data_IF_275236030451
#
_entry.id   IF_275236030451
#
_cell.length_a   1.000
_cell.length_b   1.000
_cell.length_c   1.000
_cell.angle_alpha   90.00
_cell.angle_beta   90.00
_cell.angle_gamma   90.00
#
_symmetry.space_group_name_H-M   'P 1'
#
loop_
_entity.id
_entity.type
_entity.pdbx_description
1 polymer ?
#
# COMPACT_ATOMS: atom_id res chain seq x y z
N UNK A 1 -3.70 21.65 -6.51
CA UNK A 1 -4.17 21.65 -5.27
C UNK A 1 -2.93 20.53 -4.95
N UNK A 2 -2.82 21.24 -3.33
CA UNK A 2 -1.77 20.41 -2.52
C UNK A 2 -2.00 19.33 -2.14
N UNK A 3 -1.23 18.31 -1.59
CA UNK A 3 -1.97 16.68 -1.67
C UNK A 3 -2.63 16.36 -0.11
N UNK A 4 -2.27 17.82 0.77
CA UNK A 4 -3.01 18.55 2.23
C UNK A 4 -4.27 19.13 2.15
N UNK A 5 -4.76 19.73 1.09
CA UNK A 5 -5.88 20.25 0.78
C UNK A 5 -7.17 20.11 1.45
N UNK A 6 -7.06 18.48 1.96
CA UNK A 6 -8.35 17.91 2.71
C UNK A 6 -8.03 17.61 3.76
N UNK A 7 -7.17 17.41 4.26
CA UNK A 7 -6.66 16.85 5.68
C UNK A 7 -7.63 17.11 6.94
N UNK A 8 -8.56 17.83 6.98
CA UNK A 8 -9.34 18.58 8.18
C UNK A 8 -10.34 18.08 8.10
N UNK A 9 -10.96 17.51 6.25
CA UNK A 9 -12.37 17.49 6.22
C UNK A 9 -12.90 15.91 7.00
N UNK A 10 -12.78 15.57 7.99
CA UNK A 10 -13.53 14.55 8.47
C UNK A 10 -14.45 13.97 8.11
N UNK A 11 -15.57 14.94 8.12
CA UNK A 11 -16.71 14.11 7.53
C UNK A 11 -17.18 13.60 6.31
N UNK A 12 -16.34 14.87 5.44
CA UNK A 12 -16.70 14.51 3.73
C UNK A 12 -17.33 12.94 3.30
N UNK A 13 -18.09 12.75 2.46
CA UNK A 13 -18.71 11.15 2.39
C UNK A 13 -18.13 11.22 0.67
N UNK A 14 -18.10 12.20 -0.18
CA UNK A 14 -17.93 12.37 -1.50
C UNK A 14 -17.47 13.63 -1.87
N UNK A 15 -16.41 13.43 -3.27
CA UNK A 15 -15.79 14.41 -4.06
C UNK A 15 -16.91 14.41 -5.41
N UNK A 16 -16.78 15.61 -5.77
CA UNK A 16 -17.64 15.79 -6.79
C UNK A 16 -17.32 16.85 -7.47
N UNK A 17 -16.34 17.02 -9.25
CA UNK A 17 -16.14 17.24 -9.93
C UNK A 17 -16.69 17.95 -10.69
N UNK A 18 -17.38 19.08 -10.72
CA UNK A 18 -18.54 19.70 -11.70
C UNK A 18 -18.15 20.09 -13.00
N UNK A 19 -16.72 20.52 -13.25
CA UNK A 19 -15.98 20.98 -14.40
C UNK A 19 -14.80 19.86 -15.09
N UNK A 20 -15.46 18.79 -16.15
CA UNK A 20 -14.57 18.06 -16.84
C UNK A 20 -13.34 18.28 -18.01
N UNK A 21 -12.99 19.79 -17.75
CA UNK A 21 -12.11 20.23 -18.28
C UNK A 21 -11.23 20.87 -17.69
N UNK A 22 -11.35 20.78 -16.49
CA UNK A 22 -10.07 20.54 -14.84
C UNK A 22 -9.50 19.49 -14.61
N UNK A 23 -8.58 19.72 -14.18
CA UNK A 23 -7.21 18.63 -14.05
C UNK A 23 -7.54 17.55 -13.11
N UNK A 24 -9.09 17.26 -12.57
CA UNK A 24 -9.49 16.81 -11.68
C UNK A 24 -10.53 15.82 -12.35
N UNK A 25 -10.86 14.43 -11.32
CA UNK A 25 -12.31 13.79 -11.95
C UNK A 25 -13.02 13.10 -10.70
N UNK A 26 -13.86 12.90 -10.37
CA UNK A 26 -14.29 11.88 -9.58
C UNK A 26 -14.72 10.34 -10.11
N UNK A 27 -15.05 9.70 -8.97
CA UNK A 27 -15.53 8.11 -9.29
C UNK A 27 -15.93 7.38 -7.86
N UNK A 28 -16.60 7.02 -7.61
CA UNK A 28 -17.26 6.24 -6.39
C UNK A 28 -17.23 7.72 -5.58
N UNK A 29 -17.31 9.10 -5.76
CA UNK A 29 -17.38 9.63 -4.48
C UNK A 29 -15.45 10.33 -4.51
N UNK A 30 -14.29 9.12 -4.90
CA UNK A 30 -13.03 9.65 -4.48
C UNK A 30 -12.53 10.28 -5.57
N UNK A 31 -11.62 11.19 -5.36
CA UNK A 31 -10.54 12.14 -6.23
C UNK A 31 -9.75 11.52 -7.00
N UNK A 32 -9.28 11.93 -8.08
CA UNK A 32 -8.65 11.34 -8.97
C UNK A 32 -7.90 12.72 -9.83
N UNK A 33 -6.80 12.47 -10.21
CA UNK A 33 -6.58 13.33 -11.66
C UNK A 33 -7.18 13.02 -12.71
N UNK A 34 -7.58 13.79 -13.41
CA UNK A 34 -8.00 13.58 -15.09
C UNK A 34 -8.43 12.38 -15.91
N UNK A 35 -6.92 11.76 -15.95
CA UNK A 35 -6.84 10.39 -16.82
C UNK A 35 -7.59 9.45 -15.82
N UNK A 36 -7.28 9.56 -14.50
CA UNK A 36 -7.90 8.44 -13.52
C UNK A 36 -6.53 7.55 -13.45
N UNK A 37 -5.49 7.70 -13.49
CA UNK A 37 -4.23 7.17 -13.04
C UNK A 37 -3.33 7.56 -11.62
N UNK A 38 -3.95 8.46 -11.18
CA UNK A 38 -3.60 9.20 -9.79
C UNK A 38 -4.91 9.05 -9.02
N UNK A 39 -4.69 8.33 -7.78
CA UNK A 39 -6.00 8.81 -6.83
C UNK A 39 -4.76 9.83 -6.09
N UNK A 40 -6.06 10.93 -6.05
CA UNK A 40 -5.49 12.29 -5.18
C UNK A 40 -6.29 12.63 -4.07
N UNK A 41 -7.27 12.20 -3.71
CA UNK A 41 -7.44 11.59 -2.18
C UNK A 41 -8.98 10.92 -2.01
N UNK A 42 -8.75 10.65 -1.33
CA UNK A 42 -10.34 9.55 -0.54
C UNK A 42 -10.80 10.50 0.71
N UNK A 43 -12.31 10.51 0.48
CA UNK A 43 -13.03 10.76 1.52
C UNK A 43 -13.08 10.15 2.90
N UNK A 44 -12.99 11.04 4.20
CA UNK A 44 -12.36 10.33 5.05
C UNK A 44 -13.23 9.46 6.03
N UNK A 45 -14.62 9.50 6.09
CA UNK A 45 -15.80 9.23 5.83
C UNK A 45 -16.48 7.66 5.33
N UNK A 46 -15.40 7.48 3.79
CA UNK A 46 -15.40 6.50 3.14
C UNK A 46 -15.42 5.06 3.78
N UNK A 47 -16.01 4.00 3.68
CA UNK A 47 -15.86 2.67 3.82
C UNK A 47 -16.38 1.83 3.14
N UNK A 48 -15.97 0.10 4.17
CA UNK A 48 -15.97 -0.89 3.59
C UNK A 48 -15.02 -0.74 2.47
N UNK A 49 -15.11 -1.88 1.11
CA UNK A 49 -14.19 -2.04 0.20
C UNK A 49 -13.89 -1.05 -0.80
N UNK A 50 -12.86 -1.29 -1.35
CA UNK A 50 -12.65 0.27 -2.38
C UNK A 50 -11.97 -0.73 -3.78
N UNK A 51 -12.85 -0.20 -4.77
CA UNK A 51 -12.14 -1.37 -6.00
C UNK A 51 -11.45 0.41 -6.85
N UNK A 52 -10.22 0.41 -6.72
CA UNK A 52 -9.53 1.13 -7.79
C UNK A 52 -9.87 0.94 -9.16
N UNK A 53 -10.21 1.96 -9.99
CA UNK A 53 -10.23 1.59 -11.46
C UNK A 53 -8.79 1.11 -12.01
N UNK A 54 -9.07 0.36 -13.24
CA UNK A 54 -8.00 -0.22 -13.89
C UNK A 54 -6.56 0.49 -14.21
N UNK A 55 -6.64 1.66 -14.52
CA UNK A 55 -6.00 2.55 -14.89
C UNK A 55 -5.20 2.86 -14.19
N UNK A 56 -5.76 2.82 -12.81
CA UNK A 56 -4.63 3.29 -11.47
C UNK A 56 -3.03 2.90 -11.69
N UNK A 57 -2.25 3.97 -11.64
CA UNK A 57 -0.82 3.59 -11.79
C UNK A 57 -0.27 4.31 -10.50
N UNK A 58 -0.80 4.86 -10.07
CA UNK A 58 -0.26 5.94 -8.75
C UNK A 58 -1.45 6.08 -7.27
N UNK A 59 -1.15 5.51 -6.22
CA UNK A 59 -1.43 6.39 -4.75
C UNK A 59 -0.81 7.34 -4.35
N UNK A 60 -1.47 8.49 -4.54
CA UNK A 60 -0.71 9.91 -3.98
C UNK A 60 -0.71 9.95 -2.81
N UNK A 61 0.69 10.86 -2.16
CA UNK A 61 0.58 10.65 -1.06
C UNK A 61 -0.31 11.40 -0.08
N UNK A 62 -0.51 10.68 0.92
CA UNK A 62 -1.84 10.70 2.06
C UNK A 62 -3.37 10.49 1.30
N UNK A 63 -3.17 9.69 0.04
CA UNK A 63 -4.39 9.74 -0.51
C UNK A 63 -5.71 9.06 0.05
N UNK A 64 -5.29 8.18 1.15
CA UNK A 64 -6.01 7.49 1.88
C UNK A 64 -5.33 7.73 3.46
N UNK A 65 -5.06 8.65 3.62
CA UNK A 65 -4.80 9.25 5.18
C UNK A 65 -5.73 8.94 6.05
N UNK A 66 -5.56 8.78 7.02
CA UNK A 66 -6.72 8.35 8.05
C UNK A 66 -8.03 7.59 7.82
N UNK A 67 -8.23 7.10 6.24
CA UNK A 67 -9.52 6.50 6.24
C UNK A 67 -9.37 5.56 7.07
N UNK A 68 -10.25 5.47 8.21
CA UNK A 68 -10.65 4.63 9.03
C UNK A 68 -11.79 3.97 9.21
N UNK A 69 -12.61 4.15 8.14
CA UNK A 69 -13.81 3.11 7.72
C UNK A 69 -13.15 2.08 6.64
N UNK A 70 -12.45 2.00 5.82
CA UNK A 70 -12.08 1.33 5.03
C UNK A 70 -11.07 0.08 5.49
N UNK A 71 -12.02 -1.39 4.97
CA UNK A 71 -11.63 -2.34 5.45
C UNK A 71 -10.64 -3.20 4.38
N UNK A 72 -10.73 -3.03 3.29
CA UNK A 72 -10.40 -3.85 1.89
C UNK A 72 -10.08 -2.72 0.11
N UNK A 73 -8.69 -2.99 0.22
CA UNK A 73 -8.33 -2.10 -1.17
C UNK A 73 -7.99 -2.95 -1.85
N UNK A 74 -8.31 -3.24 -3.56
CA UNK A 74 -8.05 -3.53 -4.63
C UNK A 74 -7.23 -2.53 -5.36
N UNK A 75 -5.86 -3.45 -5.75
CA UNK A 75 -4.96 -2.02 -6.57
C UNK A 75 -4.90 -3.01 -7.94
N UNK A 76 -5.39 -2.79 -8.93
CA UNK A 76 -5.61 -3.40 -10.72
C UNK A 76 -4.26 -3.96 -11.55
N UNK A 77 -3.70 -2.54 -11.07
CA UNK A 77 -2.59 -2.64 -11.72
C UNK A 77 -1.57 -1.60 -11.22
N UNK A 78 -0.46 -1.76 -11.40
CA UNK A 78 0.95 -1.31 -10.29
C UNK A 78 1.67 -0.48 -10.65
N UNK A 79 1.97 0.05 -9.01
CA UNK A 79 3.03 1.45 -9.74
C UNK A 79 3.45 2.11 -8.65
N UNK A 80 2.99 3.46 -8.05
CA UNK A 80 3.74 4.29 -6.69
C UNK A 80 2.08 4.36 -5.79
N UNK A 81 2.86 3.64 -4.76
CA UNK A 81 1.93 4.10 -3.20
C UNK A 81 2.64 4.82 -2.71
N UNK A 82 2.63 6.13 -2.57
CA UNK A 82 2.75 7.39 -2.35
C UNK A 82 3.23 7.06 -0.66
N UNK A 83 4.14 7.94 -0.25
CA UNK A 83 4.45 8.76 1.14
C UNK A 83 2.86 8.80 1.92
N UNK A 84 3.00 7.80 3.03
CA UNK A 84 1.56 7.87 4.19
C UNK A 84 0.40 7.73 3.27
N UNK A 85 0.26 7.00 2.25
CA UNK A 85 -0.58 6.78 1.30
C UNK A 85 -2.10 5.96 1.73
N UNK A 86 -2.00 5.68 3.36
CA UNK A 86 -2.23 4.67 3.80
C UNK A 86 -2.26 4.76 5.34
N UNK A 87 -1.32 5.74 5.53
CA UNK A 87 -1.23 6.18 7.33
C UNK A 87 -2.22 6.44 7.88
N UNK A 88 -2.34 5.48 8.83
CA UNK A 88 -3.47 5.58 10.08
C UNK A 88 -4.96 5.03 9.38
N UNK A 89 -5.06 3.86 8.36
CA UNK A 89 -6.09 3.42 7.87
C UNK A 89 -5.98 2.06 9.06
N UNK A 90 -6.63 2.22 10.35
CA UNK A 90 -6.38 1.36 11.41
C UNK A 90 -7.63 0.22 11.30
N UNK A 91 -8.45 0.70 10.58
CA UNK A 91 -9.23 -0.67 10.16
C UNK A 91 -9.29 -1.61 8.90
N UNK A 92 -8.06 -1.03 8.03
CA UNK A 92 -7.22 -1.85 6.69
C UNK A 92 -6.77 -3.14 7.21
N UNK A 93 -7.68 -4.15 6.88
CA UNK A 93 -7.41 -5.34 7.01
C UNK A 93 -6.74 -6.14 5.78
N UNK A 94 -7.26 -6.11 4.71
CA UNK A 94 -6.13 -6.29 3.31
C UNK A 94 -5.86 -5.46 2.55
N UNK A 95 -4.82 -5.90 1.43
CA UNK A 95 -5.00 -5.07 0.43
C UNK A 95 -3.92 -5.88 -0.35
N UNK A 96 -4.73 -6.06 -1.66
CA UNK A 96 -4.62 -6.88 -3.00
C UNK A 96 -3.59 -5.23 -4.08
N UNK A 97 -2.60 -6.28 -4.23
CA UNK A 97 -1.69 -5.86 -5.01
C UNK A 97 -1.52 -6.13 -6.28
N UNK A 98 -1.89 -6.41 -7.70
CA UNK A 98 -1.57 -6.96 -8.24
C UNK A 98 -0.63 -7.24 -9.08
N UNK A 99 -0.01 -8.61 -9.09
CA UNK A 99 1.44 -9.03 -9.43
C UNK A 99 1.22 -9.17 -11.03
N UNK A 100 2.26 -8.22 -11.24
CA UNK A 100 2.91 -8.22 -12.93
C UNK A 100 3.98 -8.12 -12.74
N UNK A 101 4.82 -9.15 -14.04
CA UNK A 101 5.93 -9.29 -13.91
C UNK A 101 6.57 -8.09 -14.95
N UNK A 102 6.13 -7.29 -15.30
CA UNK A 102 6.64 -6.31 -15.93
C UNK A 102 6.64 -4.70 -15.30
N UNK A 103 6.07 -4.40 -14.49
CA UNK A 103 6.02 -3.42 -13.68
C UNK A 103 6.58 -3.33 -12.37
N UNK A 104 7.19 -1.88 -12.17
CA UNK A 104 8.21 -2.21 -10.72
C UNK A 104 7.30 -1.40 -9.73
N UNK A 105 6.53 -1.59 -8.82
CA UNK A 105 5.70 -1.24 -7.72
C UNK A 105 7.09 -0.52 -6.39
N UNK A 106 6.71 0.67 -6.16
CA UNK A 106 7.25 1.61 -5.50
C UNK A 106 6.17 1.51 -4.64
N UNK A 107 6.79 1.71 -2.98
CA UNK A 107 5.90 1.20 -1.46
C UNK A 107 6.98 1.87 -0.63
N UNK A 108 6.42 3.94 -0.82
CA UNK A 108 7.15 4.76 -0.28
C UNK A 108 7.16 4.93 1.24
N UNK A 109 8.19 5.46 2.00
CA UNK A 109 8.54 5.66 3.76
C UNK A 109 6.79 5.60 3.93
N UNK A 110 6.26 4.95 5.34
CA UNK A 110 5.52 5.37 5.87
C UNK A 110 3.95 4.91 5.19
N UNK A 111 4.23 4.69 4.04
CA UNK A 111 2.48 4.04 2.99
C UNK A 111 1.57 3.30 3.62
N UNK A 112 1.98 2.22 4.65
CA UNK A 112 0.95 1.55 5.51
C UNK A 112 1.25 2.11 7.47
N UNK A 113 2.05 2.88 7.88
CA UNK A 113 1.90 3.49 8.76
C UNK A 113 0.37 3.69 10.20
N UNK A 114 0.47 2.51 11.16
CA UNK A 114 -0.10 2.35 11.59
C UNK A 114 -1.38 1.85 11.45
N UNK A 115 -1.28 0.87 10.07
CA UNK A 115 -2.56 -0.01 9.71
C UNK A 115 -2.32 -1.22 10.77
N UNK A 116 -2.96 -0.57 12.09
CA UNK A 116 -2.54 -1.88 12.92
C UNK A 116 -3.45 -3.13 12.67
N UNK A 117 -4.59 -3.17 12.10
CA UNK A 117 -5.48 -4.71 11.74
C UNK A 117 -5.55 -5.19 9.98
N UNK A 118 -4.22 -4.25 9.57
CA UNK A 118 -3.12 -4.95 8.13
C UNK A 118 -2.51 -6.52 8.69
N UNK A 119 -3.37 -7.22 8.04
CA UNK A 119 -2.52 -8.63 8.76
C UNK A 119 -1.93 -9.71 7.94
N UNK A 120 -2.37 -9.66 6.37
CA UNK A 120 -1.42 -10.00 5.36
C UNK A 120 -1.44 -9.11 4.23
N UNK A 121 0.31 -8.91 3.55
CA UNK A 121 0.30 -8.41 1.78
C UNK A 121 0.69 -9.09 1.37
N UNK A 122 0.77 -9.42 -0.30
CA UNK A 122 1.45 -9.97 -0.95
C UNK A 122 2.46 -8.78 -1.67
N UNK A 123 3.93 -8.93 -1.93
CA UNK A 123 4.61 -7.89 -2.30
C UNK A 123 4.94 -8.46 -3.49
N UNK A 124 4.62 -7.52 -4.75
CA UNK A 124 5.03 -8.08 -6.17
C UNK A 124 6.57 -8.33 -6.66
N UNK A 125 6.87 -9.19 -7.42
CA UNK A 125 8.41 -9.39 -7.53
C UNK A 125 8.98 -8.52 -7.90
N UNK A 126 8.68 -7.41 -8.61
CA UNK A 126 9.63 -5.80 -9.04
C UNK A 126 9.23 -5.24 -7.79
N UNK A 127 9.07 -5.10 -6.56
CA UNK A 127 8.88 -4.20 -5.56
C UNK A 127 10.13 -3.24 -5.46
N UNK A 128 9.54 -2.15 -4.79
CA UNK A 128 10.95 -1.61 -3.75
C UNK A 128 10.08 -1.14 -2.86
N UNK A 129 10.95 -1.41 -1.48
CA UNK A 129 9.56 -1.02 -0.11
C UNK A 129 10.53 0.11 0.37
N UNK A 130 10.33 1.10 1.07
CA UNK A 130 10.93 1.64 1.42
C UNK A 130 11.14 1.20 3.35
N UNK A 131 12.08 1.36 4.16
CA UNK A 131 12.55 0.99 5.07
C UNK A 131 11.32 1.10 6.55
N UNK A 132 10.60 2.14 6.42
CA UNK A 132 9.30 2.35 7.48
C UNK A 132 8.33 2.37 6.87
N UNK A 133 7.49 1.71 5.70
CA UNK A 133 6.32 1.29 5.21
C UNK A 133 5.77 1.00 5.83
N UNK A 134 5.75 0.05 7.00
CA UNK A 134 5.02 -0.72 7.80
C UNK A 134 4.95 -0.37 9.26
N UNK A 135 5.73 0.86 9.70
CA UNK A 135 5.78 1.03 10.77
C UNK A 135 4.30 1.20 11.86
N UNK A 136 4.32 0.51 12.68
CA UNK A 136 3.47 0.80 13.59
C UNK A 136 2.11 -0.28 12.71
N UNK A 137 2.43 -1.58 11.84
CA UNK A 137 1.52 -2.60 11.30
C UNK A 137 1.87 -3.80 12.43
N UNK A 138 1.42 -3.70 13.60
CA UNK A 138 1.15 -4.86 15.02
C UNK A 138 0.52 -5.41 14.96
N UNK A 139 -0.43 -5.73 13.97
CA UNK A 139 -1.37 -6.87 13.40
C UNK A 139 -1.12 -7.66 12.10
N UNK A 140 0.44 -7.39 11.51
CA UNK A 140 0.58 -8.34 10.47
C UNK A 140 1.14 -9.51 11.06
N UNK A 141 0.64 -10.51 10.53
CA UNK A 141 0.89 -12.08 10.43
C UNK A 141 1.82 -12.59 9.15
N UNK A 142 1.71 -12.11 8.05
CA UNK A 142 2.03 -12.26 7.27
C UNK A 142 2.42 -11.92 6.13
N UNK A 143 3.53 -12.19 5.69
CA UNK A 143 3.97 -10.89 3.98
C UNK A 143 4.55 -12.42 3.61
N UNK A 144 4.03 -11.96 2.05
CA UNK A 144 4.76 -12.83 0.92
C UNK A 144 5.47 -12.07 -0.25
N UNK A 145 6.58 -12.55 -0.41
CA UNK A 145 7.61 -11.75 -1.09
C UNK A 145 7.73 -12.90 -2.46
N UNK A 146 7.72 -11.92 -3.42
CA UNK A 146 7.47 -12.81 -4.53
C UNK A 146 8.42 -12.54 -5.48
N UNK A 147 9.18 -11.86 -4.68
CA UNK A 147 10.82 -11.56 -5.39
C UNK A 147 11.80 -12.92 -5.33
N UNK A 148 12.88 -13.35 -5.98
CA UNK A 148 13.62 -14.22 -6.03
C UNK A 148 15.50 -13.74 -5.69
N UNK A 149 15.39 -12.46 -5.94
CA UNK A 149 16.48 -11.53 -6.31
C UNK A 149 16.63 -10.14 -5.29
N UNK A 150 17.09 -10.35 -4.21
CA UNK A 150 17.29 -8.95 -3.25
C UNK A 150 18.85 -8.85 -3.47
N UNK A 151 19.32 -7.45 -2.94
CA UNK A 151 20.32 -6.79 -2.18
C UNK A 151 19.97 -6.28 -0.98
N UNK A 152 21.14 -5.45 -0.33
CA UNK A 152 21.25 -5.19 1.01
C UNK A 152 20.22 -4.40 1.49
N UNK A 153 19.68 -3.85 0.39
CA UNK A 153 18.48 -2.81 1.58
C UNK A 153 17.26 -3.30 1.03
N UNK A 154 17.07 -4.39 0.47
CA UNK A 154 15.72 -4.83 0.11
C UNK A 154 14.54 -5.48 1.41
N UNK A 155 15.11 -5.51 1.98
CA UNK A 155 14.81 -6.21 3.28
C UNK A 155 14.63 -5.20 4.54
N UNK A 156 14.77 -3.80 4.53
CA UNK A 156 15.00 -3.20 5.82
C UNK A 156 13.56 -2.55 6.38
N UNK A 157 12.41 -2.77 5.69
CA UNK A 157 11.30 -3.04 6.08
C UNK A 157 10.49 -4.00 7.05
N UNK A 158 11.54 -5.15 6.85
CA UNK A 158 11.11 -6.02 7.86
C UNK A 158 11.34 -6.16 9.47
N UNK A 159 12.32 -5.65 9.85
CA UNK A 159 12.72 -4.95 10.60
C UNK A 159 12.17 -4.02 12.06
N UNK A 160 10.26 -3.41 11.13
CA UNK A 160 9.80 -2.90 11.69
C UNK A 160 8.38 -3.22 11.66
N UNK A 161 8.19 -4.90 11.50
CA UNK A 161 7.67 -5.39 11.56
C UNK A 161 7.32 -6.33 12.95
N UNK A 162 6.18 -6.93 13.67
CA UNK A 162 6.14 -7.65 14.49
C UNK A 162 6.99 -9.20 14.51
N UNK A 163 7.80 -9.58 15.44
CA UNK A 163 8.74 -10.63 15.31
C UNK A 163 7.98 -11.73 15.11
N UNK A 164 6.69 -11.76 15.20
CA UNK A 164 6.27 -13.18 15.21
C UNK A 164 5.68 -13.37 13.80
N UNK A 165 5.84 -12.47 13.06
CA UNK A 165 5.08 -12.06 11.07
C UNK A 165 6.14 -13.24 10.68
N UNK A 166 5.38 -14.04 9.53
CA UNK A 166 5.96 -14.95 9.12
C UNK A 166 6.28 -14.21 7.73
N UNK A 167 7.44 -14.68 7.23
CA UNK A 167 7.94 -14.39 6.10
C UNK A 167 8.12 -15.26 4.90
N UNK A 168 7.03 -15.27 4.18
CA UNK A 168 6.96 -16.08 2.99
C UNK A 168 7.95 -16.25 1.83
N UNK A 169 8.39 -16.62 1.23
CA UNK A 169 9.97 -16.22 0.22
C UNK A 169 9.04 -17.38 -1.11
N UNK A 170 10.09 -16.93 -2.04
CA UNK A 170 9.60 -18.02 -3.42
C UNK A 170 10.16 -19.44 -3.01
N UNK A 171 9.77 -20.50 -3.20
CA UNK A 171 10.94 -21.79 -3.43
C UNK A 171 11.97 -21.77 -3.80
N UNK A 172 12.91 -22.15 -3.04
CA UNK A 172 14.51 -22.59 -3.58
C UNK A 172 14.88 -21.42 -3.48
N UNK A 173 14.86 -20.31 -2.83
CA UNK A 173 15.55 -18.62 -2.50
C UNK A 173 15.66 -18.78 -1.38
N UNK A 174 15.80 -19.28 -0.62
CA UNK A 174 16.06 -19.53 1.24
C UNK A 174 17.82 -19.18 1.13
N UNK A 175 17.92 -19.97 0.31
CA UNK A 175 19.87 -19.51 0.37
C UNK A 175 19.88 -17.85 -0.09
N UNK A 176 19.46 -17.77 -0.42
CA UNK A 176 19.58 -15.80 -1.42
C UNK A 176 18.71 -14.64 0.07
N UNK A 177 17.87 -15.07 0.90
CA UNK A 177 17.74 -14.82 1.71
C UNK A 177 18.15 -14.98 3.36
N UNK A 178 19.15 -15.75 2.93
CA UNK A 178 19.70 -15.64 4.69
C UNK A 178 20.98 -15.33 4.25
N UNK A 179 21.34 -14.54 3.13
CA UNK A 179 22.22 -13.68 3.51
C UNK A 179 22.30 -12.40 3.26
N UNK A 180 21.33 -12.09 3.59
CA UNK A 180 20.56 -10.90 4.23
C UNK A 180 19.68 -10.36 4.99
N UNK A 181 19.14 -11.36 5.64
CA UNK A 181 18.02 -12.00 6.74
C UNK A 181 18.70 -12.28 8.03
N UNK A 182 18.79 -12.49 8.92
CA UNK A 182 19.29 -13.38 10.39
C UNK A 182 18.46 -14.07 10.73
N UNK A 183 16.90 -13.38 11.24
CA UNK A 183 16.02 -14.09 11.88
C UNK A 183 15.45 -14.92 11.03
N UNK A 184 16.14 -16.44 10.46
CA UNK A 184 15.69 -17.02 9.46
C UNK A 184 14.63 -18.26 10.15
N UNK A 185 13.76 -18.06 11.28
CA UNK A 185 12.86 -18.71 11.89
C UNK A 185 11.16 -18.02 11.68
N UNK A 186 11.87 -16.43 10.99
CA UNK A 186 10.39 -15.99 9.97
C UNK A 186 10.31 -16.54 9.06
N UNK A 187 10.98 -17.12 7.95
CA UNK A 187 11.34 -17.46 6.91
C UNK A 187 10.73 -18.39 5.98
N UNK A 188 9.61 -18.88 6.08
CA UNK A 188 8.89 -19.77 5.02
C UNK A 188 9.28 -19.93 3.37
N UNK A 189 9.37 -21.22 2.75
CA UNK A 189 9.21 -20.82 1.46
C UNK A 189 7.67 -21.84 0.88
N UNK A 190 7.15 -21.19 0.21
CA UNK A 190 5.92 -21.50 -0.84
C UNK A 190 6.40 -21.11 -2.35
#
# INVERSE_FOLDING_TARGET
>A
MSETAFEGCANLDEFVVIDNKGAYSTQDGILYNRSKTKVVRCPLNKRGIINLPASIGTIGDYAFSSCTGITSIYITETGTIGSCAFSNCTNLESIHIADRWNTVTFIMDYAFENCVKLSSITIPACSKVWGEAFVGCIGMKEIHLKWGYLNSSDLGFLYRLNKDCKIFIPRGHLGTYMKYWTDIDRLVEE
#
